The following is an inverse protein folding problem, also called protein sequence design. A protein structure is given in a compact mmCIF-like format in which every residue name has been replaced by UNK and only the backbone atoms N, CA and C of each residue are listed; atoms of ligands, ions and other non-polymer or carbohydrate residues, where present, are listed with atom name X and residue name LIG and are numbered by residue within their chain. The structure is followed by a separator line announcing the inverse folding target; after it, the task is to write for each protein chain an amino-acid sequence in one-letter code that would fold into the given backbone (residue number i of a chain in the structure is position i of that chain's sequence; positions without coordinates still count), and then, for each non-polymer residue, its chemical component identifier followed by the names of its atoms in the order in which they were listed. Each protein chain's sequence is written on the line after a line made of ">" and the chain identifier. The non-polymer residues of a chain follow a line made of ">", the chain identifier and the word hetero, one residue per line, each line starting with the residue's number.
data_IF_429046210856
#
_entry.id   IF_429046210856
#
_cell.length_a   1.000
_cell.length_b   1.000
_cell.length_c   1.000
_cell.angle_alpha   90.00
_cell.angle_beta   90.00
_cell.angle_gamma   90.00
#
_symmetry.space_group_name_H-M   'P 1'
#
loop_
_entity.id
_entity.type
_entity.pdbx_description
1 polymer ?
#
# COMPACT_ATOMS: atom_id res chain seq x y z
N UNK A 1 -7.71 -1.92 13.93
CA UNK A 1 -7.40 -0.72 15.40
C UNK A 1 -8.26 0.56 15.42
N UNK A 2 -8.16 1.17 14.30
CA UNK A 2 -8.90 2.66 14.49
C UNK A 2 -10.46 2.63 14.47
N UNK A 3 -10.76 2.05 13.74
CA UNK A 3 -12.07 1.97 14.07
C UNK A 3 -13.03 1.10 15.44
N UNK A 4 -11.69 0.36 16.19
CA UNK A 4 -12.23 -0.31 17.40
C UNK A 4 -12.49 0.65 18.62
N UNK A 5 -11.39 1.71 18.38
CA UNK A 5 -11.23 2.44 19.58
C UNK A 5 -11.36 3.88 19.13
N UNK A 6 -12.30 4.20 18.37
CA UNK A 6 -11.93 6.12 18.01
C UNK A 6 -11.94 7.21 18.88
N UNK A 7 -12.34 6.88 20.06
CA UNK A 7 -11.98 7.75 21.59
C UNK A 7 -10.08 7.94 21.89
N UNK A 8 -9.20 6.78 20.94
CA UNK A 8 -8.18 7.09 21.46
C UNK A 8 -7.73 7.63 20.40
N UNK A 9 -8.04 8.25 19.35
CA UNK A 9 -7.66 9.03 18.26
C UNK A 9 -7.39 10.02 18.50
N UNK A 10 -6.30 10.67 17.76
CA UNK A 10 -6.21 12.10 18.01
C UNK A 10 -6.91 13.04 16.61
N UNK A 11 -6.05 12.35 15.67
CA UNK A 11 -6.24 12.93 14.39
C UNK A 11 -5.49 11.86 13.36
N UNK A 12 -6.26 11.71 12.34
CA UNK A 12 -5.61 10.85 11.08
C UNK A 12 -5.06 11.36 9.88
N UNK A 13 -3.79 10.65 9.64
CA UNK A 13 -3.54 11.25 8.49
C UNK A 13 -2.75 9.86 7.66
N UNK A 14 -3.33 9.79 6.64
CA UNK A 14 -3.73 8.17 5.75
C UNK A 14 -2.97 8.97 4.37
N UNK A 15 -2.21 7.93 4.00
CA UNK A 15 -1.69 7.50 2.52
C UNK A 15 -2.10 6.36 1.60
N UNK A 16 -1.88 6.35 0.52
CA UNK A 16 -1.88 5.00 -0.18
C UNK A 16 -2.71 3.96 -0.04
N UNK A 17 -3.82 4.95 0.14
CA UNK A 17 -5.26 3.53 0.85
C UNK A 17 -5.42 2.47 -0.09
N UNK A 18 -5.19 1.24 1.06
CA UNK A 18 -5.71 0.21 0.37
C UNK A 18 -6.81 -0.66 1.16
N UNK A 19 -7.67 -1.08 0.75
CA UNK A 19 -9.25 -1.02 1.80
C UNK A 19 -8.95 -2.80 1.71
N UNK A 20 -8.20 -3.42 1.70
CA UNK A 20 -7.97 -4.76 1.95
C UNK A 20 -9.08 -5.64 1.21
N UNK A 21 -9.34 -5.56 -0.14
CA UNK A 21 -10.47 -5.95 -0.86
C UNK A 21 -9.76 -6.87 -1.42
N UNK A 22 -10.31 -8.24 -2.24
CA UNK A 22 -9.32 -9.21 -3.49
C UNK A 22 -8.77 -8.53 -4.48
N UNK A 23 -10.28 -7.46 -5.16
CA UNK A 23 -9.45 -7.10 -6.09
C UNK A 23 -8.54 -5.81 -6.54
N UNK A 24 -8.28 -5.46 -5.05
CA UNK A 24 -6.90 -4.93 -4.87
C UNK A 24 -5.63 -5.94 -4.83
N UNK A 25 -5.84 -6.68 -4.15
CA UNK A 25 -4.77 -8.03 -4.38
C UNK A 25 -4.59 -8.14 -6.06
N UNK A 26 -5.93 -8.55 -6.40
CA UNK A 26 -5.77 -9.15 -8.10
C UNK A 26 -5.21 -7.66 -9.08
N UNK A 27 -5.71 -7.11 -8.35
CA UNK A 27 -4.56 -5.63 -9.39
C UNK A 27 -3.61 -5.35 -9.33
N UNK A 28 -3.03 -5.97 -7.91
CA UNK A 28 -1.40 -5.48 -7.46
C UNK A 28 -0.94 -6.97 -8.36
N UNK A 29 -1.78 -8.23 -7.78
CA UNK A 29 -0.82 -9.48 -8.37
C UNK A 29 -0.92 -9.41 -10.35
N UNK A 30 -1.85 -9.14 -10.61
CA UNK A 30 -2.30 -8.97 -12.37
C UNK A 30 -2.57 -8.21 -13.16
N UNK A 31 -3.09 -7.42 -12.35
CA UNK A 31 -3.74 -6.12 -12.82
C UNK A 31 -2.56 -5.12 -13.16
N UNK A 32 -1.96 -4.57 -12.83
CA UNK A 32 -0.68 -3.36 -12.88
C UNK A 32 0.31 -4.16 -14.22
N UNK A 33 -0.09 -5.26 -14.40
CA UNK A 33 0.81 -5.58 -15.70
C UNK A 33 0.01 -5.00 -17.48
N UNK A 34 -0.85 -4.39 -16.99
CA UNK A 34 -1.46 -3.99 -17.58
C UNK A 34 -0.60 -1.79 -17.95
N UNK A 35 0.05 -1.77 -16.80
CA UNK A 35 0.77 -0.70 -16.85
C UNK A 35 2.38 -0.84 -16.73
N UNK A 36 2.55 -1.97 -16.06
CA UNK A 36 3.99 -2.08 -15.74
C UNK A 36 4.21 -3.56 -16.35
N UNK A 37 4.40 -4.19 -17.87
CA UNK A 37 4.49 -4.84 -18.67
C UNK A 37 6.17 -5.46 -18.24
N UNK A 38 6.53 -4.80 -18.03
CA UNK A 38 8.02 -5.40 -17.79
C UNK A 38 8.58 -5.83 -16.01
N UNK A 39 8.48 -4.99 -15.40
CA UNK A 39 8.00 -5.50 -14.16
C UNK A 39 7.11 -6.74 -13.39
N UNK A 40 6.34 -6.34 -14.41
CA UNK A 40 5.59 -7.69 -13.84
C UNK A 40 5.85 -8.85 -14.40
N UNK A 41 6.45 -9.15 -15.95
CA UNK A 41 7.41 -10.35 -16.44
C UNK A 41 8.37 -10.64 -15.80
N UNK A 42 9.29 -10.28 -15.12
CA UNK A 42 10.37 -10.31 -14.31
C UNK A 42 9.56 -10.88 -12.81
N UNK A 43 8.59 -10.47 -12.61
CA UNK A 43 8.00 -10.77 -11.26
C UNK A 43 7.30 -12.21 -11.36
N UNK A 44 6.42 -12.43 -12.36
CA UNK A 44 5.84 -13.42 -12.87
C UNK A 44 7.07 -14.40 -13.48
N UNK A 45 7.75 -14.08 -14.36
CA UNK A 45 8.79 -14.79 -14.02
C UNK A 45 9.86 -15.95 -13.53
N UNK A 46 9.94 -15.49 -12.08
CA UNK A 46 10.69 -15.94 -11.12
C UNK A 46 10.01 -17.29 -10.85
N UNK A 47 8.50 -17.11 -11.34
CA UNK A 47 8.19 -18.84 -10.47
C UNK A 47 8.05 -19.82 -12.31
N UNK A 48 8.24 -20.94 -11.86
CA UNK A 48 7.70 -21.87 -13.09
C UNK A 48 6.35 -21.50 -13.29
N UNK A 49 6.86 -21.41 -14.97
CA UNK A 49 5.65 -21.29 -15.92
C UNK A 49 4.47 -22.11 -15.24
N UNK A 50 4.39 -23.30 -14.61
CA UNK A 50 2.70 -24.14 -13.98
C UNK A 50 2.37 -23.37 -12.87
N UNK A 51 3.47 -22.52 -12.21
CA UNK A 51 2.69 -22.27 -11.08
C UNK A 51 2.34 -20.87 -11.32
N UNK A 52 2.88 -20.05 -12.42
CA UNK A 52 1.78 -18.75 -12.58
C UNK A 52 0.63 -18.54 -12.46
N UNK A 53 0.08 -19.70 -12.36
CA UNK A 53 -1.74 -19.19 -12.57
C UNK A 53 -1.86 -19.31 -10.94
N UNK A 54 -1.30 -19.12 -9.64
CA UNK A 54 -1.65 -18.36 -8.37
C UNK A 54 -0.29 -17.99 -7.64
N UNK A 55 0.15 -16.76 -8.60
CA UNK A 55 1.39 -16.08 -8.04
C UNK A 55 1.67 -16.11 -6.02
N UNK A 56 0.11 -15.61 -6.09
CA UNK A 56 0.55 -15.57 -4.35
C UNK A 56 0.75 -16.54 -3.56
N UNK A 57 -0.25 -17.90 -3.46
CA UNK A 57 0.26 -18.82 -3.09
C UNK A 57 1.67 -19.40 -3.34
N UNK A 58 1.94 -19.64 -4.51
CA UNK A 58 3.43 -19.59 -4.99
C UNK A 58 4.42 -19.05 -4.56
N UNK A 59 4.10 -17.92 -4.20
CA UNK A 59 5.65 -16.77 -3.72
C UNK A 59 5.27 -16.86 -2.39
N UNK A 60 3.96 -16.83 -1.45
CA UNK A 60 3.99 -17.22 -0.16
C UNK A 60 4.38 -18.49 -0.04
N UNK A 61 4.61 -19.59 -0.35
CA UNK A 61 4.73 -20.72 0.35
C UNK A 61 6.52 -21.00 -0.32
N UNK A 62 6.90 -20.06 -0.86
CA UNK A 62 8.62 -19.92 -1.10
C UNK A 62 9.11 -18.59 0.16
N UNK A 63 8.27 -17.94 0.37
CA UNK A 63 8.28 -16.91 1.30
C UNK A 63 8.53 -17.15 2.80
N UNK A 64 7.97 -18.38 3.23
CA UNK A 64 8.20 -18.57 4.51
C UNK A 64 8.83 -20.23 4.74
N UNK A 65 9.44 -20.32 3.54
CA UNK A 65 10.50 -21.55 3.69
C UNK A 65 11.81 -21.33 4.64
N UNK A 66 11.98 -22.28 4.72
CA UNK A 66 13.12 -21.27 6.43
C UNK A 66 14.29 -21.27 5.55
N UNK A 67 14.77 -22.13 4.27
CA UNK A 67 16.06 -21.85 3.89
C UNK A 67 16.11 -20.53 2.87
N UNK A 68 17.09 -19.38 3.61
CA UNK A 68 17.62 -18.49 2.80
C UNK A 68 17.73 -18.33 1.08
N UNK A 69 18.08 -19.50 0.69
CA UNK A 69 18.15 -19.69 -0.65
C UNK A 69 17.01 -19.63 -0.84
N UNK A 70 15.85 -20.15 -0.80
CA UNK A 70 15.04 -20.09 -1.17
C UNK A 70 13.74 -18.84 -1.49
N UNK A 71 14.20 -18.83 0.00
CA UNK A 71 13.26 -17.37 0.78
C UNK A 71 13.68 -16.23 0.22
N UNK A 72 14.58 -15.97 0.23
CA UNK A 72 15.81 -14.18 -0.43
C UNK A 72 15.27 -14.03 -1.92
N UNK A 73 15.44 -14.96 -2.67
CA UNK A 73 15.29 -15.03 -4.24
C UNK A 73 13.56 -14.30 -4.32
N UNK A 74 13.00 -15.14 -3.50
CA UNK A 74 11.39 -14.63 -4.18
C UNK A 74 11.10 -13.27 -3.22
N UNK A 75 12.06 -13.16 -2.32
CA UNK A 75 11.44 -11.98 -1.45
C UNK A 75 12.06 -10.48 -2.48
N UNK A 76 13.03 -10.71 -3.12
CA UNK A 76 13.77 -10.05 -3.81
C UNK A 76 12.79 -9.47 -5.11
N UNK A 77 12.76 -10.26 -5.69
CA UNK A 77 11.58 -10.78 -6.77
C UNK A 77 10.23 -9.79 -7.27
N UNK A 78 9.28 -9.99 -5.72
CA UNK A 78 8.32 -10.04 -5.05
C UNK A 78 8.33 -8.27 -4.72
N UNK A 79 9.53 -7.74 -3.91
CA UNK A 79 9.50 -6.46 -3.31
C UNK A 79 10.15 -5.12 -4.26
N UNK A 80 11.48 -5.90 -5.28
CA UNK A 80 11.45 -4.91 -6.64
C UNK A 80 10.32 -4.77 -7.41
N UNK A 81 9.56 -5.71 -7.76
CA UNK A 81 8.41 -5.19 -8.39
C UNK A 81 7.62 -4.39 -7.94
N UNK A 82 7.39 -4.14 -6.69
CA UNK A 82 6.53 -3.28 -5.91
C UNK A 82 7.30 -1.44 -5.74
N UNK A 83 8.63 -1.57 -6.02
CA UNK A 83 9.90 -0.71 -5.89
C UNK A 83 9.39 0.22 -7.24
N UNK A 84 9.41 -1.28 -8.08
CA UNK A 84 9.26 -0.61 -9.42
C UNK A 84 7.74 0.15 -9.84
N UNK A 85 7.39 0.33 -9.33
CA UNK A 85 5.55 0.41 -9.43
C UNK A 85 5.52 1.94 -8.36
N UNK A 86 5.93 2.13 -7.39
CA UNK A 86 6.22 2.78 -6.63
C UNK A 86 6.07 4.04 -6.81
N UNK A 87 6.55 4.50 -7.82
CA UNK A 87 7.29 6.31 -8.23
C UNK A 87 6.66 6.80 -9.05
N UNK A 88 6.07 7.57 -10.07
CA UNK A 88 5.49 8.01 -11.36
C UNK A 88 6.67 8.09 -12.54
N UNK A 89 7.69 8.75 -12.00
CA UNK A 89 9.02 8.61 -13.00
C UNK A 89 9.31 7.19 -12.47
N UNK A 90 10.17 7.19 -13.19
CA UNK A 90 11.62 5.91 -12.88
C UNK A 90 12.50 5.98 -11.70
N UNK A 91 13.10 5.42 -10.60
CA UNK A 91 13.52 5.71 -9.19
C UNK A 91 14.41 4.41 -8.97
N UNK A 92 15.66 3.94 -9.92
CA UNK A 92 16.38 3.36 -9.76
C UNK A 92 16.96 3.08 -7.90
N UNK A 93 17.01 4.11 -7.44
CA UNK A 93 17.10 4.15 -6.34
C UNK A 93 15.66 3.09 -5.67
N UNK A 94 14.72 4.51 -5.39
CA UNK A 94 14.04 2.79 -4.88
C UNK A 94 13.94 1.75 -4.92
N UNK A 95 14.11 1.47 -6.28
CA UNK A 95 14.21 -0.06 -6.74
C UNK A 95 15.41 -0.53 -5.98
N UNK A 96 16.65 -0.08 -5.47
CA UNK A 96 17.57 -0.50 -5.27
C UNK A 96 16.89 -0.83 -3.65
N UNK A 97 16.46 0.48 -3.20
CA UNK A 97 16.01 0.16 -1.41
C UNK A 97 15.39 -1.10 -1.46
N UNK A 98 14.22 -1.00 -2.41
CA UNK A 98 13.37 -2.47 -2.13
C UNK A 98 13.70 -3.59 -2.41
N UNK A 99 15.38 -3.85 -3.20
CA UNK A 99 15.49 -5.14 -3.20
C UNK A 99 16.50 -5.13 -1.92
N UNK A 100 17.02 -4.72 -1.24
CA UNK A 100 17.64 -4.63 0.13
C UNK A 100 17.20 -5.75 1.01
N UNK A 101 17.68 -7.02 1.48
CA UNK A 101 17.65 -7.84 2.38
C UNK A 101 16.61 -7.98 3.50
N UNK A 102 16.91 -7.07 3.69
CA UNK A 102 15.75 -7.04 5.50
C UNK A 102 14.40 -6.06 4.97
N UNK A 103 14.68 -5.11 3.94
CA UNK A 103 13.25 -4.62 3.25
C UNK A 103 12.36 -5.41 2.54
N UNK A 104 13.65 -6.06 1.62
CA UNK A 104 12.75 -7.26 0.98
C UNK A 104 12.29 -8.25 1.73
N UNK A 105 12.54 -8.75 2.71
CA UNK A 105 12.50 -9.82 2.94
C UNK A 105 11.36 -9.56 4.18
N UNK A 106 10.71 -8.35 4.86
CA UNK A 106 9.87 -8.03 5.67
C UNK A 106 8.73 -7.51 4.78
N UNK A 107 9.00 -6.83 3.77
CA UNK A 107 7.79 -6.50 2.82
C UNK A 107 7.08 -7.49 2.38
N UNK A 108 7.97 -8.52 1.79
CA UNK A 108 7.38 -9.75 0.82
C UNK A 108 6.45 -10.84 1.88
N UNK A 109 7.21 -10.77 2.66
CA UNK A 109 6.56 -12.18 3.87
C UNK A 109 5.24 -11.14 4.62
N UNK A 110 5.35 -10.05 5.39
CA UNK A 110 3.75 -9.59 5.60
C UNK A 110 2.86 -9.57 4.56
N UNK A 111 3.13 -8.67 3.37
CA UNK A 111 2.10 -9.01 2.54
C UNK A 111 1.87 -9.98 2.31
N UNK A 112 2.40 -10.69 1.34
CA UNK A 112 2.05 -12.23 1.06
C UNK A 112 1.23 -13.02 2.53
N UNK A 113 2.04 -12.94 3.32
CA UNK A 113 1.05 -13.64 4.82
C UNK A 113 -0.55 -12.84 4.89
N UNK A 114 -0.69 -11.41 4.48
CA UNK A 114 -2.24 -10.59 4.72
C UNK A 114 -3.08 -11.41 3.84
N UNK A 115 -1.96 -11.07 2.95
CA UNK A 115 -3.06 -11.36 0.98
C UNK A 115 -3.32 -12.59 1.32
N UNK A 116 -2.54 -13.98 1.52
CA UNK A 116 -3.30 -15.51 1.98
C UNK A 116 -4.51 -15.22 3.50
N UNK A 117 -4.45 -14.57 3.80
CA UNK A 117 -5.33 -14.76 4.68
C UNK A 117 -6.37 -13.25 4.90
N UNK A 118 -6.85 -13.26 3.80
CA UNK A 118 -7.86 -12.02 3.36
C UNK A 118 -7.50 -10.55 4.57
N UNK A 119 -6.18 -10.63 4.44
CA UNK A 119 -6.02 -9.17 5.77
C UNK A 119 -6.65 -9.63 7.04
N UNK A 120 -7.20 -10.62 7.45
CA UNK A 120 -7.79 -10.78 8.62
C UNK A 120 -9.19 -9.88 8.68
N UNK A 121 -9.46 -9.46 8.16
CA UNK A 121 -10.95 -8.59 7.74
C UNK A 121 -11.75 -8.94 7.27
N UNK A 122 -12.92 -8.84 7.59
CA UNK A 122 -14.30 -9.32 6.81
C UNK A 122 -14.44 -8.39 5.62
N UNK A 123 -15.20 -8.78 4.74
CA UNK A 123 -15.25 -8.15 3.48
C UNK A 123 -15.70 -6.62 3.41
N UNK A 124 -15.08 -6.08 2.74
CA UNK A 124 -15.61 -4.43 2.86
C UNK A 124 -15.84 -3.49 4.13
N UNK A 125 -14.96 -4.17 5.42
CA UNK A 125 -15.22 -3.78 6.49
C UNK A 125 -14.75 -2.65 6.59
N UNK A 126 -13.55 -2.25 6.37
CA UNK A 126 -13.02 -1.01 6.66
C UNK A 126 -13.53 0.47 5.79
N UNK A 127 -14.82 -0.21 4.67
CA UNK A 127 -15.80 1.31 4.46
C UNK A 127 -16.67 1.31 5.02
N UNK A 128 -17.64 -0.36 5.50
CA UNK A 128 -18.55 -0.02 5.98
C UNK A 128 -18.64 0.79 7.71
N UNK A 129 -17.38 0.48 7.85
CA UNK A 129 -16.78 1.22 9.57
C UNK A 129 -16.29 2.78 9.26
N UNK A 130 -16.10 3.01 8.13
CA UNK A 130 -15.74 4.27 7.82
C UNK A 130 -16.60 5.79 8.84
N UNK A 131 -17.51 5.53 8.99
CA UNK A 131 -18.91 6.69 9.38
C UNK A 131 -18.35 6.09 10.98
N UNK A 132 -17.28 5.90 11.40
CA UNK A 132 -17.11 5.70 12.62
C UNK A 132 -15.73 6.80 13.13
N UNK A 133 -15.42 7.05 12.01
CA UNK A 133 -14.13 8.08 11.86
C UNK A 133 -14.66 9.50 11.96
N UNK A 134 -16.24 9.85 11.75
CA UNK A 134 -16.77 10.85 11.33
C UNK A 134 -16.39 12.14 12.52
N UNK A 135 -16.25 11.68 13.63
CA UNK A 135 -15.97 12.84 14.57
C UNK A 135 -14.17 13.50 14.84
N UNK A 136 -13.52 12.00 14.12
CA UNK A 136 -11.54 12.12 13.85
C UNK A 136 -11.60 13.24 13.00
N UNK A 137 -10.68 14.20 13.55
CA UNK A 137 -10.13 15.29 12.02
C UNK A 137 -9.24 13.90 11.12
N UNK A 138 -9.40 14.38 10.17
CA UNK A 138 -8.21 13.50 9.57
C UNK A 138 -7.83 13.93 7.94
N UNK A 139 -6.99 13.67 7.16
CA UNK A 139 -6.11 13.73 6.24
C UNK A 139 -6.17 12.55 5.42
N UNK A 140 -6.63 12.95 3.71
CA UNK A 140 -6.24 11.29 2.88
C UNK A 140 -5.43 11.84 2.13
N UNK A 141 -3.97 11.56 1.63
CA UNK A 141 -2.96 12.17 0.68
C UNK A 141 -2.98 11.71 -0.37
N UNK A 142 -2.96 11.15 -1.40
CA UNK A 142 -3.11 10.61 -2.82
C UNK A 142 -2.58 11.17 -3.87
N UNK A 143 -1.93 10.13 -4.25
CA UNK A 143 -0.75 10.33 -5.61
C UNK A 143 -2.23 10.34 -7.07
N UNK A 144 -2.23 10.92 -7.82
CA UNK A 144 -3.10 10.90 -9.26
C UNK A 144 -2.60 9.59 -9.61
N UNK A 145 -1.71 9.45 -9.83
CA UNK A 145 -0.88 8.09 -10.60
C UNK A 145 -0.19 7.08 -9.59
N UNK A 146 -1.57 6.67 -8.48
CA UNK A 146 -0.98 5.92 -7.64
C UNK A 146 -1.03 4.56 -8.08
N UNK A 147 -0.74 3.68 -8.57
CA UNK A 147 -0.92 2.34 -9.29
C UNK A 147 -0.78 0.98 -8.41
N UNK A 148 0.02 1.52 -7.06
CA UNK A 148 0.30 0.23 -6.55
C UNK A 148 -1.25 0.30 -5.51
N UNK A 149 -1.82 1.69 -4.94
CA UNK A 149 -3.23 1.51 -4.25
C UNK A 149 -3.76 2.52 -5.00
N UNK A 150 -4.69 2.18 -6.26
CA UNK A 150 -5.45 3.36 -7.15
C UNK A 150 -6.26 4.01 -6.81
N UNK A 151 -5.85 5.14 -6.90
CA UNK A 151 -6.61 6.70 -6.79
C UNK A 151 -8.18 6.20 -6.52
N UNK A 152 -9.08 5.53 -6.94
CA UNK A 152 -10.31 4.99 -6.60
C UNK A 152 -10.34 4.55 -5.61
N UNK A 153 -9.70 3.54 -4.49
CA UNK A 153 -9.98 3.26 -3.42
C UNK A 153 -10.15 4.32 -1.82
N UNK A 154 -9.07 5.50 -2.28
CA UNK A 154 -8.74 6.39 -1.90
C UNK A 154 -10.15 7.74 -1.91
N UNK A 155 -10.56 7.46 -3.35
CA UNK A 155 -11.96 8.28 -3.26
C UNK A 155 -13.09 7.51 -2.93
N UNK A 156 -13.08 6.70 -2.67
CA UNK A 156 -14.40 5.73 -1.92
C UNK A 156 -14.09 5.80 -0.19
N UNK A 157 -12.84 5.64 0.04
CA UNK A 157 -12.44 5.95 1.35
C UNK A 157 -13.19 7.40 1.66
N UNK A 158 -13.16 8.49 1.09
CA UNK A 158 -13.58 9.43 1.23
C UNK A 158 -15.19 9.74 0.61
N UNK A 159 -15.66 9.42 -0.16
CA UNK A 159 -16.57 9.52 0.16
C UNK A 159 -17.99 8.47 1.61
N UNK A 160 -16.71 7.71 1.68
CA UNK A 160 -17.51 7.03 3.15
C UNK A 160 -17.10 7.56 4.06
N UNK A 161 -16.26 8.84 4.39
CA UNK A 161 -16.00 9.75 5.37
C UNK A 161 -15.48 11.39 5.15
N UNK A 162 -16.81 11.52 4.95
CA UNK A 162 -16.54 13.14 3.78
C UNK A 162 -15.58 14.12 4.89
N UNK A 163 -15.40 14.00 5.84
CA UNK A 163 -15.29 14.95 6.87
C UNK A 163 -13.71 14.88 6.89
N UNK A 164 -13.14 13.66 6.31
CA UNK A 164 -11.49 14.09 6.50
C UNK A 164 -11.23 14.93 5.16
N UNK A 165 -10.34 15.44 4.98
CA UNK A 165 -9.89 16.84 3.90
C UNK A 165 -8.83 15.33 3.03
N UNK A 166 -9.64 15.60 1.97
CA UNK A 166 -8.94 14.87 0.81
C UNK A 166 -7.84 15.49 -0.22
N UNK A 167 -7.00 15.10 -0.55
CA UNK A 167 -5.54 15.66 -1.31
C UNK A 167 -5.65 14.87 -2.19
N UNK A 168 -5.15 15.22 -3.66
CA UNK A 168 -5.06 14.39 -4.69
C UNK A 168 -3.69 15.27 -4.95
N UNK A 169 -2.88 14.77 -5.16
CA UNK A 169 -1.43 15.38 -5.60
C UNK A 169 -0.99 15.14 -7.27
N UNK A 170 -1.05 16.06 -7.70
CA UNK A 170 -1.61 16.03 -9.56
C UNK A 170 -0.18 14.97 -10.35
N UNK A 171 0.84 15.52 -9.53
CA UNK A 171 2.54 14.69 -10.32
C UNK A 171 2.98 13.47 -9.20
N UNK A 172 2.15 12.93 -9.00
CA UNK A 172 2.92 12.00 -7.49
C UNK A 172 1.89 10.37 -8.16
N UNK A 173 3.23 9.28 -7.88
CA UNK A 173 2.48 7.97 -7.87
C UNK A 173 2.37 7.53 -6.29
N UNK A 174 2.76 6.03 -5.81
CA UNK A 174 2.32 5.63 -4.73
C UNK A 174 3.45 6.16 -3.43
N UNK A 175 4.84 6.58 -3.70
CA UNK A 175 6.05 6.22 -2.90
C UNK A 175 5.92 7.67 -1.77
N UNK A 176 5.60 7.48 -0.86
CA UNK A 176 5.42 8.36 0.18
C UNK A 176 6.66 9.52 0.01
N UNK A 177 7.64 9.58 -0.73
CA UNK A 177 8.96 10.42 -0.94
C UNK A 177 8.94 11.23 -2.16
N UNK A 178 7.71 11.17 -2.61
CA UNK A 178 7.27 12.05 -3.93
C UNK A 178 7.42 13.72 -3.39
N UNK A 179 8.32 14.27 -3.95
CA UNK A 179 7.82 15.52 -2.87
C UNK A 179 6.50 16.27 -2.75
N UNK A 180 5.67 16.20 -3.92
CA UNK A 180 4.34 16.45 -3.44
C UNK A 180 3.72 15.68 -2.21
N UNK A 181 3.75 14.52 -2.15
CA UNK A 181 3.33 13.42 -1.34
C UNK A 181 4.13 13.70 0.31
N UNK A 182 5.23 14.07 0.14
CA UNK A 182 5.85 14.28 1.19
C UNK A 182 5.87 15.86 2.32
N UNK A 183 5.48 16.81 1.15
CA UNK A 183 5.33 17.95 1.30
C UNK A 183 3.50 18.24 1.85
N UNK A 184 2.65 17.24 1.40
CA UNK A 184 1.42 17.22 1.44
C UNK A 184 1.45 16.32 3.40
N UNK A 185 1.82 15.00 3.53
CA UNK A 185 2.12 14.60 4.33
C UNK A 185 3.15 15.23 5.94
N UNK A 186 3.56 16.27 5.61
CA UNK A 186 4.45 17.01 6.67
C UNK A 186 3.17 18.48 7.04
N UNK A 187 2.77 19.06 5.99
CA UNK A 187 1.50 19.95 6.33
C UNK A 187 0.77 19.32 6.93
N UNK A 188 0.08 18.28 6.93
CA UNK A 188 -1.06 18.02 7.54
C UNK A 188 -0.30 17.40 9.08
N UNK A 189 0.89 17.20 9.43
CA UNK A 189 1.24 16.57 10.59
C UNK A 189 1.55 18.12 11.28
N UNK A 190 2.42 18.82 10.88
CA UNK A 190 2.67 20.40 11.30
C UNK A 190 0.93 21.33 11.87
N UNK A 191 -0.10 20.76 10.80
CA UNK A 191 -1.46 21.44 10.72
C UNK A 191 -1.78 20.59 11.89
N UNK A 192 -2.12 19.21 12.53
CA UNK A 192 -2.62 18.75 13.59
C UNK A 192 -1.97 18.86 14.83
N UNK A 193 -0.68 19.09 15.00
CA UNK A 193 0.35 19.47 16.15
C UNK A 193 -0.21 21.15 16.46
N UNK A 194 -0.40 21.79 15.81
CA UNK A 194 -0.74 22.97 16.26
C UNK A 194 -2.14 23.35 17.19
N UNK A 195 -3.26 22.81 16.05
CA UNK A 195 -4.89 22.59 16.46
C UNK A 195 -4.75 21.26 17.42
N UNK A 196 -4.12 20.60 17.99
CA UNK A 196 -4.27 19.75 19.57
C UNK A 196 -3.87 19.83 20.34
N UNK A 197 -2.99 20.83 19.93
CA UNK A 197 -1.83 21.89 21.29
C UNK A 197 -2.68 22.76 22.00
N UNK A 198 -3.59 23.24 21.16
CA UNK A 198 -4.60 24.54 21.58
C UNK A 198 -5.24 24.22 22.24
N UNK A 199 -6.01 23.35 22.41
CA UNK A 199 -6.87 22.42 23.20
C UNK A 199 -6.83 21.46 24.18
N UNK A 200 -5.53 21.36 24.70
CA UNK A 200 -5.19 21.39 25.70
C UNK A 200 -4.37 22.40 26.71
#
# INVERSE_FOLDING_TARGET
>A
MLFRSPERCLALILRGIFLCRRSEIEWFLYGLRGVFPEPWEKFAGFLPREERGDLLRNYHRRLIDPDPAIHMPAARAWSVYEGSCSTLLPSPETVAYFAGDVVALGLARIEAHYFMNDIFLERNSLLENAHRLRDIPGVIVQGRYDMVCPLVSAHELHRAWPQAQFRIVPDAGHSAWEPGILGALVEATERFKRTLSSAG
#
